data_IF_941681018748
#
_entry.id   IF_941681018748
#
_cell.length_a   1.000
_cell.length_b   1.000
_cell.length_c   1.000
_cell.angle_alpha   90.00
_cell.angle_beta   90.00
_cell.angle_gamma   90.00
#
_symmetry.space_group_name_H-M   'P 1'
#
loop_
_entity.id
_entity.type
_entity.pdbx_description
1 polymer ?
#
# COMPACT_ATOMS: atom_id res chain seq x y z
N UNK A 1 1.97 0.86 -12.71
CA UNK A 1 2.26 -0.34 -11.80
C UNK A 1 0.90 -1.27 -11.92
N UNK A 2 0.00 -0.34 -11.45
CA UNK A 2 -1.86 -1.07 -11.49
C UNK A 2 -2.18 -1.36 -12.75
N UNK A 3 -1.85 -1.04 -13.97
CA UNK A 3 -2.73 -1.95 -15.16
C UNK A 3 -2.20 -3.01 -15.03
N UNK A 4 -0.47 -3.45 -14.56
CA UNK A 4 0.31 -4.50 -15.13
C UNK A 4 -0.88 -5.57 -13.96
N UNK A 5 -0.61 -5.27 -12.73
CA UNK A 5 -1.08 -6.11 -11.70
C UNK A 5 -2.83 -6.47 -11.63
N UNK A 6 -3.37 -5.52 -12.54
CA UNK A 6 -4.63 -6.01 -13.14
C UNK A 6 -4.73 -7.00 -14.09
N UNK A 7 -3.63 -6.34 -14.91
CA UNK A 7 -3.66 -7.45 -16.39
C UNK A 7 -3.30 -8.71 -15.35
N UNK A 8 -2.63 -8.68 -14.90
CA UNK A 8 -1.86 -9.99 -14.27
C UNK A 8 -2.59 -11.05 -13.12
N UNK A 9 -3.84 -10.35 -12.51
CA UNK A 9 -4.97 -10.77 -11.77
C UNK A 9 -5.78 -11.13 -12.77
N UNK A 10 -6.23 -10.63 -14.30
CA UNK A 10 -7.38 -10.93 -15.41
C UNK A 10 -6.65 -12.55 -16.06
N UNK A 11 -5.27 -12.51 -15.86
CA UNK A 11 -4.76 -13.10 -16.68
C UNK A 11 -4.67 -14.48 -15.91
N UNK A 12 -4.23 -14.75 -14.70
CA UNK A 12 -4.60 -15.93 -13.38
C UNK A 12 -6.22 -16.02 -13.09
N UNK A 13 -7.06 -15.37 -14.16
CA UNK A 13 -8.47 -15.79 -13.61
C UNK A 13 -9.05 -14.96 -12.35
N UNK A 14 -8.20 -14.37 -11.59
CA UNK A 14 -8.79 -13.25 -10.16
C UNK A 14 -9.83 -12.00 -10.38
N UNK A 15 -9.27 -11.66 -12.01
CA UNK A 15 -10.13 -10.43 -12.38
C UNK A 15 -11.40 -10.10 -12.55
N UNK A 16 -11.90 -10.86 -12.15
CA UNK A 16 -13.94 -11.06 -12.04
C UNK A 16 -14.14 -11.21 -10.77
N UNK A 17 -13.40 -11.46 -9.51
CA UNK A 17 -13.72 -11.34 -8.23
C UNK A 17 -13.33 -10.70 -7.61
N UNK A 18 -14.25 -9.81 -7.03
CA UNK A 18 -13.29 -8.51 -5.89
C UNK A 18 -12.98 -9.15 -4.73
N UNK A 19 -11.99 -9.73 -4.12
CA UNK A 19 -11.68 -10.39 -2.89
C UNK A 19 -10.09 -10.67 -2.76
N UNK A 20 -9.85 -10.52 -1.61
CA UNK A 20 -8.37 -10.67 -0.95
C UNK A 20 -8.18 -12.20 -1.01
N UNK A 21 -8.92 -12.87 -0.50
CA UNK A 21 -9.09 -13.90 -0.57
C UNK A 21 -8.28 -15.19 -1.79
N UNK A 22 -8.65 -14.56 -2.53
CA UNK A 22 -8.23 -16.13 -4.34
C UNK A 22 -7.24 -15.27 -4.35
N UNK A 23 -6.97 -13.84 -4.56
CA UNK A 23 -5.62 -13.33 -4.65
C UNK A 23 -4.19 -13.86 -3.85
N UNK A 24 -5.20 -14.47 -2.42
CA UNK A 24 -3.95 -14.47 -1.20
C UNK A 24 -3.29 -16.05 -1.41
N UNK A 25 -4.66 -17.14 -1.75
CA UNK A 25 -4.46 -18.56 -2.88
C UNK A 25 -3.64 -18.54 -4.23
N UNK A 26 -3.76 -17.59 -5.24
CA UNK A 26 -3.02 -17.97 -6.16
C UNK A 26 -1.68 -17.48 -6.18
N UNK A 27 -1.31 -16.19 -5.39
CA UNK A 27 -0.36 -15.61 -4.77
C UNK A 27 0.67 -17.03 -4.21
N UNK A 28 0.03 -17.75 -3.61
CA UNK A 28 0.67 -18.79 -2.92
C UNK A 28 1.38 -19.84 -4.03
N UNK A 29 0.96 -19.73 -5.09
CA UNK A 29 1.14 -21.15 -6.29
C UNK A 29 2.19 -20.03 -7.48
N UNK A 30 1.53 -18.87 -7.30
CA UNK A 30 2.46 -17.99 -8.73
C UNK A 30 3.19 -16.93 -7.85
N UNK A 31 4.87 -17.21 -8.04
CA UNK A 31 6.16 -16.17 -7.60
C UNK A 31 6.05 -15.06 -8.19
N UNK A 32 5.49 -14.95 -9.34
CA UNK A 32 5.61 -13.76 -10.13
C UNK A 32 4.24 -12.65 -9.36
N UNK A 33 3.10 -12.98 -9.41
CA UNK A 33 1.65 -12.36 -8.47
C UNK A 33 2.25 -11.63 -7.52
N UNK A 34 2.96 -13.09 -6.45
CA UNK A 34 3.55 -12.86 -4.90
C UNK A 34 4.66 -11.27 -4.96
N UNK A 35 5.38 -11.33 -5.72
CA UNK A 35 6.41 -10.65 -6.20
C UNK A 35 5.58 -9.08 -6.47
N UNK A 36 4.96 -9.30 -7.48
CA UNK A 36 4.08 -7.63 -7.77
C UNK A 36 2.91 -7.56 -6.61
N UNK A 37 2.29 -8.26 -5.73
CA UNK A 37 1.95 -7.50 -4.34
C UNK A 37 2.67 -7.50 -3.54
N UNK A 38 4.10 -7.61 -3.26
CA UNK A 38 4.79 -7.32 -2.19
C UNK A 38 4.99 -5.69 -2.73
N UNK A 39 5.83 -5.61 -4.15
CA UNK A 39 6.10 -4.29 -4.87
C UNK A 39 4.79 -3.11 -4.44
N UNK A 40 3.27 -3.71 -4.62
CA UNK A 40 2.27 -3.21 -4.55
C UNK A 40 2.21 -2.43 -3.26
N UNK A 41 2.56 -3.55 -2.72
CA UNK A 41 2.30 -3.24 -0.71
C UNK A 41 3.33 -1.98 -0.23
N UNK A 42 4.77 -2.19 -0.92
CA UNK A 42 5.71 -1.50 -0.41
C UNK A 42 4.74 -0.05 -1.04
N UNK A 43 4.86 0.26 -2.61
CA UNK A 43 4.61 1.51 -2.58
C UNK A 43 3.51 2.07 -2.46
N UNK A 44 2.59 1.14 -1.81
CA UNK A 44 1.10 1.79 -0.87
C UNK A 44 1.55 2.66 0.64
N UNK A 45 2.44 1.62 1.23
CA UNK A 45 2.57 2.20 2.26
C UNK A 45 3.83 2.84 2.57
N UNK A 46 4.61 3.29 1.86
CA UNK A 46 5.56 4.67 1.77
C UNK A 46 4.70 5.64 1.02
N UNK A 47 3.87 5.85 -0.01
CA UNK A 47 2.90 6.68 -0.41
C UNK A 47 2.14 7.25 0.58
N UNK A 48 1.36 6.11 1.24
CA UNK A 48 0.36 6.44 2.76
C UNK A 48 1.25 7.40 3.74
N UNK A 49 2.47 6.63 4.15
CA UNK A 49 3.55 7.03 5.09
C UNK A 49 3.88 9.07 4.29
N UNK A 50 4.53 8.93 3.92
CA UNK A 50 4.71 10.53 3.22
C UNK A 50 3.31 11.52 3.03
N UNK A 51 2.02 10.95 3.55
CA UNK A 51 0.76 12.07 3.42
C UNK A 51 0.71 11.88 4.90
N UNK A 52 0.91 11.43 5.77
CA UNK A 52 0.76 11.08 7.38
C UNK A 52 2.09 11.62 8.35
N UNK A 53 2.90 11.52 7.76
CA UNK A 53 4.25 12.22 8.19
C UNK A 53 4.40 14.10 8.71
N UNK A 54 3.80 14.33 7.16
CA UNK A 54 3.74 15.69 7.57
C UNK A 54 2.81 16.58 8.60
N UNK A 55 1.43 15.77 8.65
CA UNK A 55 0.42 16.12 9.52
C UNK A 55 1.29 15.69 11.27
N UNK A 56 1.56 14.82 11.92
CA UNK A 56 2.54 13.99 12.69
C UNK A 56 3.06 15.47 13.02
N UNK A 57 4.12 15.18 12.44
CA UNK A 57 4.86 16.46 12.33
C UNK A 57 4.52 17.71 12.65
N UNK A 58 3.60 18.51 12.30
CA UNK A 58 2.92 19.75 12.56
C UNK A 58 2.22 19.15 13.82
N UNK A 59 1.26 18.26 14.05
CA UNK A 59 1.13 18.44 14.95
C UNK A 59 1.98 18.37 16.35
N UNK A 60 3.31 17.57 16.73
CA UNK A 60 4.12 17.98 16.87
C UNK A 60 4.63 19.59 17.51
N UNK A 61 5.20 20.08 16.38
CA UNK A 61 5.77 21.26 15.74
C UNK A 61 4.30 22.36 16.60
N UNK A 62 3.28 22.26 16.85
CA UNK A 62 2.15 23.07 16.95
C UNK A 62 2.31 22.71 18.28
N UNK A 63 2.69 21.28 19.12
CA UNK A 63 2.29 20.96 20.25
C UNK A 63 3.58 21.92 20.97
N UNK A 64 4.89 21.74 20.31
CA UNK A 64 5.78 21.72 21.68
C UNK A 64 5.64 22.94 21.24
N UNK A 65 5.58 23.79 20.23
CA UNK A 65 5.22 25.73 20.09
C UNK A 65 4.89 26.23 20.93
N UNK A 66 3.56 25.52 21.68
CA UNK A 66 2.24 25.71 22.69
C UNK A 66 2.72 25.78 23.80
N UNK A 67 4.13 24.95 24.33
CA UNK A 67 4.54 24.57 25.38
C UNK A 67 5.87 25.42 25.70
N UNK A 68 6.11 26.10 24.20
CA UNK A 68 8.06 27.51 24.55
C UNK A 68 6.87 28.49 25.51
N UNK A 69 7.41 28.73 26.44
CA UNK A 69 7.04 30.24 27.49
C UNK A 69 8.19 30.99 26.71
N UNK A 70 7.56 31.94 25.86
CA UNK A 70 8.75 33.05 25.22
C UNK A 70 8.28 34.36 25.52
#
# INVERSE_FOLDING_TARGET
>A
MMMKKYKMEKDLGIGTEVGYSRNVEIAKKSPALAAMNRKFRMIHVLSTLHEFVPIWLAMHSWYLSSKLDL
#
